data_IF_272125365958
#
_entry.id   IF_272125365958
#
_cell.length_a   1.000
_cell.length_b   1.000
_cell.length_c   1.000
_cell.angle_alpha   90.00
_cell.angle_beta   90.00
_cell.angle_gamma   90.00
#
_symmetry.space_group_name_H-M   'P 1'
#
loop_
_entity.id
_entity.type
_entity.pdbx_description
1 polymer ?
#
# COMPACT_ATOMS: atom_id res chain seq x y z
N UNK A 1 -22.80 9.61 -19.46
CA UNK A 1 -22.31 8.20 -19.70
C UNK A 1 -20.82 7.92 -19.84
N UNK A 2 -19.62 6.85 -19.97
CA UNK A 2 -18.46 7.49 -20.54
C UNK A 2 -18.52 7.36 -21.77
N UNK A 3 -19.06 6.22 -22.66
CA UNK A 3 -18.82 5.91 -24.09
C UNK A 3 -19.48 7.29 -24.58
N UNK A 4 -20.69 8.03 -24.19
CA UNK A 4 -20.67 9.35 -24.85
C UNK A 4 -19.76 10.68 -24.60
N UNK A 5 -18.61 10.52 -23.84
CA UNK A 5 -17.67 11.38 -23.40
C UNK A 5 -16.29 11.06 -24.41
N UNK A 6 -16.45 9.79 -24.70
CA UNK A 6 -15.04 9.27 -25.34
C UNK A 6 -15.67 9.66 -26.96
N UNK A 7 -17.28 9.23 -27.06
CA UNK A 7 -17.60 9.45 -28.53
C UNK A 7 -17.15 11.24 -29.06
N UNK A 8 -17.78 11.81 -28.27
CA UNK A 8 -17.51 13.75 -28.25
C UNK A 8 -16.38 13.81 -28.45
N UNK A 9 -15.66 13.43 -27.70
CA UNK A 9 -14.01 14.12 -27.18
C UNK A 9 -13.35 13.36 -28.67
N UNK A 10 -14.06 12.67 -28.99
CA UNK A 10 -12.97 11.84 -30.52
C UNK A 10 -13.85 12.19 -31.79
N UNK A 11 -14.88 13.04 -31.44
CA UNK A 11 -15.28 13.36 -32.93
C UNK A 11 -14.86 15.30 -32.66
N UNK A 12 -14.49 15.69 -31.70
CA UNK A 12 -13.96 17.08 -31.53
C UNK A 12 -12.75 17.29 -32.15
N UNK A 13 -11.79 15.86 -31.87
CA UNK A 13 -10.45 15.80 -32.18
C UNK A 13 -10.26 15.67 -33.98
N UNK A 14 -11.82 15.18 -34.36
CA UNK A 14 -12.09 14.80 -35.88
C UNK A 14 -11.60 13.37 -35.91
N UNK A 15 -11.07 13.08 -35.32
CA UNK A 15 -10.92 11.06 -35.21
C UNK A 15 -11.91 10.16 -35.81
N UNK A 16 -11.43 9.09 -36.73
CA UNK A 16 -12.41 8.30 -36.98
C UNK A 16 -12.18 7.16 -36.16
N UNK A 17 -13.06 6.15 -36.23
CA UNK A 17 -13.29 5.11 -35.10
C UNK A 17 -11.77 4.14 -35.15
N UNK A 18 -11.50 3.98 -36.76
CA UNK A 18 -10.38 3.28 -36.71
C UNK A 18 -9.25 3.72 -36.29
N UNK A 19 -9.00 5.27 -36.35
CA UNK A 19 -7.82 6.29 -35.81
C UNK A 19 -7.97 6.04 -34.37
N UNK A 20 -8.75 6.15 -33.74
CA UNK A 20 -8.32 5.93 -32.28
C UNK A 20 -8.22 4.76 -31.46
N UNK A 21 -9.03 3.87 -32.43
CA UNK A 21 -8.62 2.05 -32.37
C UNK A 21 -7.21 1.60 -32.25
N UNK A 22 -6.37 2.25 -33.65
CA UNK A 22 -4.95 2.24 -33.71
C UNK A 22 -3.96 2.80 -32.71
N UNK A 23 -4.34 3.75 -32.25
CA UNK A 23 -3.77 4.65 -31.21
C UNK A 23 -3.79 4.16 -29.86
N UNK A 24 -4.63 3.66 -29.50
CA UNK A 24 -4.80 2.66 -28.21
C UNK A 24 -4.76 1.15 -28.44
N UNK A 25 -4.13 0.38 -29.27
CA UNK A 25 -4.11 -0.55 -29.58
C UNK A 25 -5.39 -1.47 -29.14
N UNK A 26 -6.56 -1.05 -30.20
CA UNK A 26 -7.67 -2.06 -29.90
C UNK A 26 -7.87 -2.28 -31.11
N UNK A 27 -9.16 -2.61 -31.46
CA UNK A 27 -10.42 -2.85 -32.48
C UNK A 27 -10.83 -1.81 -32.97
N UNK A 28 -11.21 -1.33 -34.01
CA UNK A 28 -12.77 -0.18 -34.67
C UNK A 28 -13.93 -0.82 -33.71
N UNK A 29 -14.52 -1.71 -33.68
CA UNK A 29 -15.29 -2.68 -33.26
C UNK A 29 -15.67 -2.50 -31.65
N UNK A 30 -14.44 -2.95 -30.82
CA UNK A 30 -13.83 -2.57 -29.32
C UNK A 30 -14.64 -0.78 -28.85
N UNK A 31 -13.96 -0.33 -29.74
CA UNK A 31 -14.17 1.80 -29.72
C UNK A 31 -15.41 2.11 -29.55
N UNK A 32 -16.12 0.92 -30.69
CA UNK A 32 -17.85 1.54 -30.97
C UNK A 32 -18.39 1.02 -30.12
N UNK A 33 -18.30 -0.22 -29.50
CA UNK A 33 -18.56 -0.95 -28.14
C UNK A 33 -18.32 -0.03 -27.15
N UNK A 34 -17.27 0.75 -26.36
CA UNK A 34 -17.25 1.36 -26.01
C UNK A 34 -17.95 2.77 -26.00
N UNK A 35 -18.27 3.30 -26.93
CA UNK A 35 -18.86 4.58 -27.40
C UNK A 35 -20.52 4.16 -26.91
N UNK A 36 -20.91 2.96 -27.51
CA UNK A 36 -22.10 2.58 -27.03
C UNK A 36 -22.56 2.10 -26.04
N UNK A 37 -21.85 2.04 -24.99
CA UNK A 37 -22.26 1.49 -23.30
C UNK A 37 -22.07 0.43 -23.53
N UNK A 38 -22.03 -0.41 -24.76
CA UNK A 38 -22.09 -2.24 -25.02
C UNK A 38 -21.18 -2.99 -24.01
N UNK A 39 -20.00 -2.06 -23.97
CA UNK A 39 -18.86 -2.58 -22.89
C UNK A 39 -18.74 -1.55 -22.10
N UNK A 40 -19.30 -1.60 -20.39
CA UNK A 40 -19.27 -0.13 -19.46
C UNK A 40 -18.21 -0.86 -18.36
N UNK A 41 -17.28 -1.70 -18.74
CA UNK A 41 -16.16 -1.96 -17.58
C UNK A 41 -15.21 -1.70 -18.75
N UNK A 42 -14.33 -1.06 -18.46
CA UNK A 42 -13.03 -0.51 -19.93
C UNK A 42 -12.30 -0.89 -18.59
N UNK A 43 -11.46 -1.52 -19.17
CA UNK A 43 -9.96 -2.20 -18.78
C UNK A 43 -9.32 -0.57 -18.51
N UNK A 44 -8.35 -0.25 -17.06
CA UNK A 44 -7.98 1.07 -16.63
C UNK A 44 -6.27 0.92 -17.65
N UNK A 45 -6.01 0.54 -18.14
CA UNK A 45 -4.92 1.15 -19.16
C UNK A 45 -5.26 1.46 -20.44
N UNK A 46 -6.42 0.85 -20.76
CA UNK A 46 -7.50 1.22 -22.03
C UNK A 46 -8.08 3.08 -21.57
N UNK A 47 -8.35 2.79 -20.52
CA UNK A 47 -9.05 4.16 -19.82
C UNK A 47 -7.98 5.19 -20.44
N UNK A 48 -6.79 5.22 -19.45
CA UNK A 48 -5.76 5.71 -19.59
C UNK A 48 -4.89 6.39 -21.05
N UNK A 49 -4.82 5.13 -21.57
CA UNK A 49 -4.99 5.35 -23.11
C UNK A 49 -5.71 6.28 -23.66
N UNK A 50 -7.51 6.15 -23.98
CA UNK A 50 -8.15 6.77 -24.23
C UNK A 50 -7.74 8.50 -23.85
N UNK A 51 -7.73 8.42 -22.22
CA UNK A 51 -7.00 9.78 -21.82
C UNK A 51 -6.38 10.57 -22.35
N UNK A 52 -5.42 9.96 -22.75
CA UNK A 52 -4.15 10.29 -23.53
C UNK A 52 -4.45 10.96 -24.71
N UNK A 53 -5.11 10.12 -25.61
CA UNK A 53 -5.81 10.20 -26.90
C UNK A 53 -6.24 11.13 -27.03
N UNK A 54 -7.27 11.28 -26.43
CA UNK A 54 -8.33 12.24 -26.31
C UNK A 54 -7.84 13.80 -25.81
N UNK A 55 -6.92 13.81 -25.31
CA UNK A 55 -6.23 15.23 -24.69
C UNK A 55 -7.48 15.18 -22.97
N UNK A 56 -7.55 14.61 -22.24
CA UNK A 56 -8.46 14.67 -21.11
C UNK A 56 -7.85 13.85 -19.93
N UNK A 57 -8.54 13.89 -19.04
CA UNK A 57 -8.19 13.04 -17.37
C UNK A 57 -9.16 12.00 -17.81
N UNK A 58 -8.37 10.47 -16.87
CA UNK A 58 -9.55 9.26 -16.44
C UNK A 58 -10.79 9.96 -15.57
N UNK A 59 -10.98 10.88 -14.87
CA UNK A 59 -11.70 11.01 -14.09
C UNK A 59 -12.53 12.25 -15.07
N UNK A 60 -12.44 13.17 -15.61
CA UNK A 60 -12.84 13.73 -16.34
C UNK A 60 -13.90 12.68 -17.63
N UNK A 61 -13.22 11.51 -18.11
CA UNK A 61 -13.35 10.63 -18.77
C UNK A 61 -15.03 9.70 -18.58
N UNK A 62 -15.07 9.48 -16.47
CA UNK A 62 -15.56 9.00 -15.99
C UNK A 62 -16.82 10.22 -15.46
N UNK A 63 -16.39 11.22 -15.77
CA UNK A 63 -17.65 12.40 -15.04
C UNK A 63 -17.49 12.64 -13.73
N UNK A 64 -16.15 12.72 -13.26
CA UNK A 64 -16.35 12.68 -11.75
C UNK A 64 -15.53 14.28 -11.62
N UNK A 65 -16.23 15.50 -11.15
CA UNK A 65 -16.27 16.77 -11.41
C UNK A 65 -15.08 17.34 -10.42
N UNK A 66 -14.14 18.02 -10.40
CA UNK A 66 -12.72 18.27 -10.05
C UNK A 66 -12.33 18.50 -8.28
N UNK A 67 -13.17 17.46 -7.67
CA UNK A 67 -13.47 17.53 -6.32
C UNK A 67 -13.35 16.11 -5.59
N UNK A 68 -13.85 15.08 -5.95
CA UNK A 68 -13.63 13.88 -5.59
C UNK A 68 -12.18 13.13 -6.39
N UNK A 69 -11.29 13.42 -5.41
CA UNK A 69 -10.23 13.07 -5.87
C UNK A 69 -9.81 11.22 -6.52
N UNK A 70 -9.80 10.95 -7.54
CA UNK A 70 -8.94 9.86 -7.81
C UNK A 70 -7.83 10.61 -8.20
N UNK A 71 -6.74 10.43 -7.21
CA UNK A 71 -5.03 10.75 -7.72
C UNK A 71 -4.84 10.91 -9.38
N UNK A 72 -4.79 11.69 -9.57
CA UNK A 72 -4.10 11.51 -11.06
C UNK A 72 -3.01 10.88 -11.41
N UNK A 73 -3.10 9.65 -12.08
CA UNK A 73 -1.57 8.55 -12.14
C UNK A 73 -1.17 10.00 -13.76
N UNK A 74 -0.16 10.60 -12.90
CA UNK A 74 0.43 11.13 -13.80
C UNK A 74 1.78 10.72 -14.04
N UNK A 75 1.79 9.89 -14.88
CA UNK A 75 2.50 9.25 -15.51
C UNK A 75 3.65 10.62 -16.75
N UNK A 76 4.36 11.30 -16.03
CA UNK A 76 5.06 11.88 -17.29
C UNK A 76 6.33 12.21 -15.68
N UNK A 77 7.44 11.82 -16.67
CA UNK A 77 8.76 12.35 -16.57
C UNK A 77 8.41 13.93 -16.21
N UNK A 78 9.11 14.54 -14.75
CA UNK A 78 8.89 16.07 -14.74
C UNK A 78 8.11 16.36 -13.52
N UNK A 79 9.02 16.39 -12.49
CA UNK A 79 8.53 16.83 -11.23
C UNK A 79 8.36 18.34 -11.58
N UNK A 80 6.70 18.45 -11.05
CA UNK A 80 6.26 20.11 -10.60
C UNK A 80 5.13 19.57 -9.70
N UNK A 81 5.43 20.01 -8.28
CA UNK A 81 5.16 20.55 -7.17
C UNK A 81 3.39 20.72 -7.38
N UNK A 82 2.56 19.89 -6.46
CA UNK A 82 1.87 19.72 -5.15
C UNK A 82 0.83 18.47 -4.69
N UNK A 83 1.24 18.17 -4.06
CA UNK A 83 0.42 16.93 -3.68
C UNK A 83 0.34 15.38 -4.45
N UNK A 84 2.10 15.42 -4.79
CA UNK A 84 2.80 13.61 -5.79
C UNK A 84 2.05 13.19 -4.62
N UNK A 85 1.31 11.87 -4.92
CA UNK A 85 1.19 10.42 -4.77
C UNK A 85 3.01 9.88 -4.87
N UNK A 86 3.56 10.29 -3.28
CA UNK A 86 5.10 9.35 -3.53
C UNK A 86 4.46 7.73 -3.37
N UNK A 87 5.47 7.07 -4.19
CA UNK A 87 5.35 5.57 -4.43
C UNK A 87 6.84 5.56 -3.85
N UNK A 88 6.82 5.07 -2.20
CA UNK A 88 8.07 5.05 -1.55
C UNK A 88 8.24 3.31 -1.89
N UNK A 89 9.66 3.10 -2.49
CA UNK A 89 9.62 1.37 -2.53
C UNK A 89 10.48 0.99 -1.18
N UNK A 90 10.07 0.52 -0.10
CA UNK A 90 9.44 0.01 0.77
C UNK A 90 10.65 -1.67 1.04
N UNK A 91 11.68 -1.73 1.75
CA UNK A 91 12.60 -3.14 1.38
C UNK A 91 11.65 -4.08 2.53
N UNK A 92 11.04 -5.49 2.39
CA UNK A 92 10.78 -6.33 2.83
C UNK A 92 11.52 -6.86 3.69
N UNK A 93 11.56 -6.31 5.12
CA UNK A 93 12.80 -7.09 6.26
C UNK A 93 12.72 -9.05 6.25
N UNK A 94 12.98 -9.55 5.49
CA UNK A 94 13.01 -10.85 5.91
C UNK A 94 13.44 -11.43 7.70
N UNK A 95 14.12 -12.56 8.15
CA UNK A 95 13.99 -12.54 9.45
C UNK A 95 15.10 -11.86 9.90
N UNK A 96 14.78 -10.71 11.22
CA UNK A 96 15.85 -10.16 11.76
C UNK A 96 16.08 -10.97 12.69
N UNK A 97 17.50 -11.06 12.95
CA UNK A 97 18.54 -11.54 13.51
C UNK A 97 19.00 -11.09 14.24
N UNK A 98 19.42 -11.02 15.36
CA UNK A 98 20.31 -10.29 16.02
C UNK A 98 19.40 -8.97 16.78
N UNK A 99 18.70 -8.55 16.32
CA UNK A 99 18.04 -7.01 16.65
C UNK A 99 18.72 -5.89 15.51
N UNK A 100 19.26 -6.35 14.89
CA UNK A 100 19.77 -5.50 13.61
C UNK A 100 19.14 -5.61 11.99
N UNK A 101 18.65 -5.24 12.01
CA UNK A 101 17.68 -5.32 10.12
C UNK A 101 19.15 -5.84 9.35
N UNK A 102 19.02 -7.41 8.91
CA UNK A 102 19.99 -7.74 8.02
C UNK A 102 19.28 -6.77 6.60
N UNK A 103 19.47 -5.90 6.00
CA UNK A 103 19.78 -5.47 4.79
C UNK A 103 20.02 -6.82 4.14
N UNK A 104 20.19 -8.27 3.66
CA UNK A 104 20.57 -9.44 2.97
C UNK A 104 20.97 -8.55 1.70
N UNK A 105 22.11 -8.48 1.59
CA UNK A 105 22.85 -7.99 0.47
C UNK A 105 23.10 -9.65 -0.51
N UNK A 106 22.32 -9.77 -1.42
CA UNK A 106 22.36 -10.83 -2.05
C UNK A 106 21.05 -12.05 -1.99
N UNK A 107 20.37 -11.75 -3.03
CA UNK A 107 19.17 -12.86 -3.19
C UNK A 107 18.26 -12.55 -2.79
N UNK A 108 17.22 -11.85 -3.94
CA UNK A 108 15.79 -11.51 -3.83
C UNK A 108 15.62 -9.90 -3.22
N UNK A 109 15.80 -9.03 -2.89
CA UNK A 109 15.36 -7.68 -2.44
C UNK A 109 13.60 -7.71 -2.88
N UNK A 110 12.24 -8.45 -2.36
CA UNK A 110 11.48 -8.10 -2.09
C UNK A 110 10.81 -6.65 -1.79
N UNK A 111 10.79 -6.03 -2.59
CA UNK A 111 10.43 -4.35 -2.68
C UNK A 111 8.66 -4.24 -2.41
N UNK A 112 8.22 -3.42 -1.40
CA UNK A 112 6.67 -3.19 -2.09
C UNK A 112 6.59 -1.55 -2.56
N UNK A 113 5.85 -1.34 -3.24
CA UNK A 113 5.35 -0.18 -3.53
C UNK A 113 4.25 0.61 -2.65
N UNK A 114 4.99 1.32 -1.72
CA UNK A 114 3.65 1.90 -0.44
C UNK A 114 3.35 3.20 -1.23
N UNK A 115 2.23 3.58 -1.30
CA UNK A 115 2.01 5.17 -0.80
C UNK A 115 2.51 5.75 0.19
N UNK A 116 2.53 7.25 -0.72
CA UNK A 116 3.97 7.96 0.41
C UNK A 116 2.88 8.73 2.01
N UNK A 117 2.23 8.37 1.38
CA UNK A 117 0.72 8.63 2.83
C UNK A 117 0.82 7.91 3.96
N UNK A 118 1.88 6.36 4.09
CA UNK A 118 2.40 5.83 5.26
C UNK A 118 3.41 5.97 5.21
N UNK A 119 3.83 6.74 6.44
CA UNK A 119 4.77 7.49 6.92
C UNK A 119 5.85 6.24 7.47
N UNK A 120 6.29 4.83 6.63
CA UNK A 120 6.64 3.74 6.87
C UNK A 120 8.13 3.92 6.04
N UNK A 121 9.30 3.31 6.82
CA UNK A 121 10.51 3.03 6.40
C UNK A 121 10.96 1.44 6.24
N UNK A 122 10.04 0.49 6.54
CA UNK A 122 10.41 -0.72 6.07
C UNK A 122 9.30 -1.23 6.44
N UNK A 123 9.10 -2.81 5.40
CA UNK A 123 7.82 -4.10 5.40
C UNK A 123 8.21 -5.00 6.58
N UNK A 124 7.89 -5.69 7.22
CA UNK A 124 7.83 -6.94 7.60
C UNK A 124 6.57 -8.14 7.00
N UNK A 125 6.98 -9.25 6.91
CA UNK A 125 5.82 -10.27 6.41
C UNK A 125 5.41 -11.00 7.98
N UNK A 126 4.34 -10.99 8.48
CA UNK A 126 3.60 -11.22 9.16
C UNK A 126 3.76 -12.82 9.40
N UNK A 127 3.68 -13.68 10.73
CA UNK A 127 4.30 -15.11 10.67
C UNK A 127 3.49 -15.30 12.05
N UNK A 128 2.73 -16.34 11.24
CA UNK A 128 1.79 -17.17 12.34
C UNK A 128 -0.14 -16.13 12.66
N UNK A 129 -0.53 -16.41 13.67
CA UNK A 129 -2.00 -16.15 13.53
C UNK A 129 -1.85 -15.37 14.73
N UNK A 130 -0.81 -14.71 15.76
CA UNK A 130 -1.08 -14.48 17.25
C UNK A 130 -1.63 -12.58 16.81
N UNK A 131 -1.77 -12.44 15.65
CA UNK A 131 -1.99 -10.80 15.33
C UNK A 131 -3.59 -10.59 14.76
N UNK A 132 -4.18 -11.94 14.58
CA UNK A 132 -5.68 -11.90 14.05
C UNK A 132 -6.47 -10.86 14.30
N UNK A 133 -6.80 -10.51 15.49
CA UNK A 133 -7.59 -9.85 16.26
C UNK A 133 -7.36 -8.35 15.96
N UNK A 134 -6.48 -8.09 15.59
CA UNK A 134 -6.08 -6.75 14.85
C UNK A 134 -6.30 -6.74 13.04
N UNK A 135 -6.93 -7.76 12.68
CA UNK A 135 -6.91 -8.13 11.39
C UNK A 135 -5.53 -8.53 10.61
N UNK A 136 -4.50 -8.53 11.13
CA UNK A 136 -3.33 -9.21 10.50
C UNK A 136 -2.92 -10.35 10.65
N UNK A 137 -2.97 -10.89 9.16
CA UNK A 137 -3.13 -12.38 9.14
C UNK A 137 -1.81 -12.92 8.88
N UNK A 138 -1.79 -14.76 8.79
CA UNK A 138 -0.47 -14.68 8.13
C UNK A 138 0.03 -14.52 6.83
N UNK A 139 1.12 -13.76 6.43
CA UNK A 139 1.59 -14.16 5.19
C UNK A 139 1.17 -11.87 4.83
N UNK A 140 0.76 -11.58 5.51
CA UNK A 140 0.06 -10.06 5.35
C UNK A 140 1.63 -9.37 5.77
N UNK A 141 1.46 -8.08 4.67
CA UNK A 141 2.97 -7.19 4.77
C UNK A 141 2.22 -5.82 5.47
N UNK A 142 3.01 -5.90 6.69
CA UNK A 142 3.22 -5.42 7.58
C UNK A 142 3.93 -3.77 7.30
N UNK A 143 3.27 -2.18 7.51
CA UNK A 143 4.29 -1.36 6.78
C UNK A 143 4.74 -0.94 8.51
N UNK A 144 6.15 -0.57 8.55
CA UNK A 144 6.70 -0.34 9.82
C UNK A 144 7.70 1.44 9.66
N UNK A 145 6.83 1.82 10.84
CA UNK A 145 7.86 3.70 10.74
C UNK A 145 8.89 2.75 12.12
N UNK A 146 10.02 3.07 11.53
CA UNK A 146 11.87 3.13 12.57
C UNK A 146 11.24 4.11 13.91
N UNK A 147 10.73 3.51 15.35
CA UNK A 147 11.49 4.51 16.50
C UNK A 147 11.19 3.40 17.20
N UNK A 148 12.18 3.67 18.61
CA UNK A 148 12.16 3.35 19.48
C UNK A 148 11.01 3.00 21.03
N UNK A 149 10.20 3.76 20.59
CA UNK A 149 9.25 3.55 21.80
C UNK A 149 7.84 4.09 20.96
N UNK A 150 6.66 3.20 21.36
CA UNK A 150 5.22 3.85 21.09
C UNK A 150 4.00 4.22 22.19
N UNK A 151 3.22 4.73 21.95
CA UNK A 151 1.99 4.29 22.91
C UNK A 151 1.77 3.55 23.53
N UNK A 152 0.81 3.35 25.02
CA UNK A 152 0.38 2.09 25.10
C UNK A 152 -1.21 1.97 24.36
N UNK A 153 -1.21 0.56 23.86
CA UNK A 153 -2.03 0.06 23.00
C UNK A 153 -1.79 0.37 21.18
N UNK A 154 -0.75 0.74 21.14
CA UNK A 154 0.17 0.48 19.49
C UNK A 154 0.66 -0.98 19.34
N UNK A 155 0.36 -1.37 17.68
CA UNK A 155 1.26 -2.70 17.31
C UNK A 155 2.60 -1.76 17.13
N UNK A 156 3.68 -2.65 17.58
CA UNK A 156 4.39 -2.72 17.38
C UNK A 156 5.34 -4.00 16.96
N UNK A 157 6.77 -3.81 16.08
CA UNK A 157 7.98 -4.73 16.16
C UNK A 157 8.63 -4.90 17.17
N UNK A 158 8.90 -6.05 17.66
CA UNK A 158 9.40 -5.90 18.97
C UNK A 158 10.48 -7.24 19.11
N UNK A 159 11.92 -6.91 19.12
CA UNK A 159 12.98 -7.92 19.50
C UNK A 159 13.09 -7.86 20.73
N UNK A 160 12.88 -9.48 21.34
CA UNK A 160 12.54 -10.34 22.13
C UNK A 160 14.35 -11.07 22.34
N UNK A 161 15.38 -11.17 22.69
CA UNK A 161 15.79 -11.92 22.48
C UNK A 161 16.89 -11.65 21.02
N UNK A 162 16.87 -13.00 20.66
CA UNK A 162 16.95 -12.76 18.76
C UNK A 162 15.77 -12.97 17.96
N UNK A 163 14.74 -12.76 18.19
CA UNK A 163 13.25 -12.80 17.86
C UNK A 163 12.72 -12.08 17.69
N UNK A 164 12.54 -11.44 16.07
CA UNK A 164 11.51 -10.01 15.76
C UNK A 164 9.89 -10.75 16.10
N UNK A 165 8.99 -9.88 16.78
CA UNK A 165 7.56 -10.25 16.69
C UNK A 165 6.62 -8.98 16.49
N UNK A 166 5.49 -9.18 16.36
CA UNK A 166 4.24 -8.19 16.71
C UNK A 166 3.87 -8.16 17.70
N UNK A 167 3.38 -7.17 18.24
CA UNK A 167 2.52 -7.25 19.58
C UNK A 167 2.01 -6.01 19.67
N UNK A 168 0.58 -6.15 20.70
CA UNK A 168 0.41 -4.83 20.70
C UNK A 168 1.03 -4.22 22.73
N UNK A 169 1.69 -3.29 22.63
CA UNK A 169 2.70 -2.77 23.26
C UNK A 169 1.86 -1.71 24.40
N UNK A 170 2.39 -2.60 25.60
CA UNK A 170 1.81 -1.36 26.88
C UNK A 170 2.84 -1.50 27.76
N UNK A 171 3.43 -0.01 28.56
CA UNK A 171 4.52 0.40 28.89
C UNK A 171 3.99 1.07 30.26
N UNK A 172 4.32 0.65 31.34
CA UNK A 172 4.20 1.17 32.68
C UNK A 172 5.64 1.65 33.13
N UNK A 173 6.16 2.30 32.95
CA UNK A 173 7.57 3.24 33.75
C UNK A 173 7.72 3.10 35.34
N UNK A 174 6.53 3.49 36.26
CA UNK A 174 6.38 3.60 37.30
C UNK A 174 6.36 1.96 38.44
N UNK A 175 6.12 0.82 37.36
CA UNK A 175 6.17 -0.47 37.92
C UNK A 175 7.39 -1.40 37.12
N UNK A 176 8.23 -0.59 36.39
CA UNK A 176 8.93 -1.06 35.31
C UNK A 176 8.72 -2.08 34.44
N UNK A 177 7.59 -2.20 34.12
CA UNK A 177 7.25 -3.15 33.23
C UNK A 177 6.25 -2.73 31.99
N UNK A 178 6.75 -3.95 31.16
CA UNK A 178 6.25 -3.68 29.55
C UNK A 178 5.01 -5.30 29.35
N UNK A 179 4.55 -4.80 28.81
CA UNK A 179 3.75 -6.42 28.32
C UNK A 179 3.73 -5.86 26.69
N UNK A 180 3.62 -7.53 26.22
CA UNK A 180 3.64 -7.29 24.95
C UNK A 180 2.12 -8.49 24.67
N UNK A 181 1.45 -7.87 24.38
CA UNK A 181 -0.32 -8.69 24.10
C UNK A 181 0.16 -8.94 22.66
N UNK A 182 -0.65 -10.19 22.47
CA UNK A 182 -1.21 -10.97 20.96
C UNK A 182 -2.51 -10.29 20.96
N UNK A 183 -2.83 -9.92 19.49
CA UNK A 183 -4.08 -9.99 19.78
C UNK A 183 -5.04 -11.26 19.31
N UNK A 184 -4.47 -12.26 19.66
CA UNK A 184 -5.51 -13.88 19.65
C UNK A 184 -5.30 -14.16 21.20
N UNK A 185 -6.64 -14.56 21.39
CA UNK A 185 -6.72 -15.24 22.56
C UNK A 185 -6.28 -16.69 23.01
N UNK A 186 -5.74 -17.28 22.20
CA UNK A 186 -4.95 -18.55 21.83
C UNK A 186 -3.51 -18.28 22.74
N UNK A 187 -3.43 -16.85 22.56
CA UNK A 187 -2.10 -16.57 23.30
C UNK A 187 -2.05 -15.95 24.56
N UNK A 188 -1.30 -16.81 25.42
CA UNK A 188 -0.81 -15.45 26.72
C UNK A 188 0.06 -14.20 26.39
N UNK A 189 -0.11 -13.04 27.06
CA UNK A 189 0.28 -11.90 26.64
C UNK A 189 2.35 -12.16 27.66
N UNK A 190 3.13 -11.67 26.56
CA UNK A 190 4.54 -12.10 27.43
C UNK A 190 4.46 -10.40 28.54
N UNK A 191 5.23 -10.87 29.79
CA UNK A 191 5.48 -9.65 30.57
C UNK A 191 7.24 -9.74 30.73
N UNK A 192 7.25 -8.29 30.68
CA UNK A 192 8.38 -8.33 31.39
C UNK A 192 8.79 -7.46 32.51
N UNK A 193 9.76 -7.59 33.81
CA UNK A 193 9.40 -6.64 35.12
C UNK A 193 11.36 -6.24 35.06
N UNK A 194 11.42 -4.75 35.34
CA UNK A 194 12.88 -4.75 35.59
C UNK A 194 13.64 -4.95 35.01
N UNK A 195 15.12 -5.94 35.42
CA UNK A 195 16.39 -6.39 34.70
C UNK A 195 16.02 -6.77 33.16
N UNK A 196 15.20 -7.65 33.06
CA UNK A 196 14.42 -8.28 32.12
C UNK A 196 13.97 -7.62 30.85
N UNK A 197 13.20 -5.83 30.90
CA UNK A 197 13.32 -5.06 29.92
C UNK A 197 14.67 -4.61 29.11
N UNK A 198 15.77 -4.68 29.85
CA UNK A 198 17.11 -4.87 29.04
C UNK A 198 16.94 -6.01 27.60
N UNK A 199 16.40 -7.22 27.74
CA UNK A 199 16.00 -8.00 26.75
C UNK A 199 15.22 -7.85 25.09
N UNK A 200 14.19 -6.21 25.78
CA UNK A 200 13.66 -6.16 24.80
C UNK A 200 13.92 -5.00 24.15
N UNK A 201 13.85 -4.95 23.00
CA UNK A 201 13.96 -3.57 22.10
C UNK A 201 12.62 -3.12 20.75
N UNK A 202 12.05 -2.49 21.09
CA UNK A 202 11.41 -1.70 20.20
C UNK A 202 12.04 -1.14 18.87
N UNK A 203 11.50 -2.00 17.55
CA UNK A 203 12.08 -1.77 16.51
C UNK A 203 11.19 -0.42 15.61
N UNK A 204 9.84 -0.84 15.92
CA UNK A 204 9.14 0.50 15.04
C UNK A 204 7.93 0.19 15.43
N UNK A 205 6.90 0.93 14.89
CA UNK A 205 5.31 1.12 14.88
C UNK A 205 4.62 0.52 13.75
N UNK A 206 3.86 -0.13 13.43
CA UNK A 206 3.20 -0.36 12.62
C UNK A 206 1.81 0.65 12.18
N UNK A 207 2.33 0.78 10.76
CA UNK A 207 1.26 2.23 10.53
C UNK A 207 0.22 1.48 9.59
N UNK A 208 0.41 0.38 8.80
CA UNK A 208 -0.35 0.20 8.26
C UNK A 208 -0.53 -1.47 7.61
N UNK A 209 -0.74 -2.15 7.24
CA UNK A 209 -0.83 -3.58 6.57
C UNK A 209 -1.61 -4.14 5.21
N UNK A 210 -0.87 -4.83 4.50
CA UNK A 210 -1.22 -5.08 3.22
C UNK A 210 -1.97 -6.86 2.97
N UNK A 211 -3.17 -7.29 3.37
CA UNK A 211 -3.44 -8.46 3.07
C UNK A 211 -4.18 -9.11 1.53
N UNK A 212 -3.78 -10.21 1.44
CA UNK A 212 -3.94 -10.73 -0.07
C UNK A 212 -5.33 -11.49 0.03
N UNK A 213 -6.15 -11.17 -0.72
CA UNK A 213 -7.70 -11.77 -0.91
C UNK A 213 -7.00 -13.42 -1.55
N UNK A 214 -7.66 -14.77 -0.58
CA UNK A 214 -7.47 -15.65 -1.33
C UNK A 214 -8.38 -16.08 -1.10
#
# INVERSE_FOLDING_TARGET
MIGEKIKNLRKSRGMTLDGLARAIGTSKQTIHRYESGTISNIPPEKIVALAKELGTSPSELYGWESGDAFPSLNYKNGISSSDSFRVKKLPILGDIACGVPVYAEEEHESFVLADGVFDADFCLRANGDSMIGARIYDGDIVFIRSQNSVDNGEVAVVIVGDEATLKRVYYYPEEEKLILSPENPKYAPLVYIGEELSSVKILGKAVAFQSRVS
#
